data_IF_135136565496
#
_entry.id   IF_135136565496
#
_cell.length_a   1.000
_cell.length_b   1.000
_cell.length_c   1.000
_cell.angle_alpha   90.00
_cell.angle_beta   90.00
_cell.angle_gamma   90.00
#
_symmetry.space_group_name_H-M   'P 1'
#
loop_
_entity.id
_entity.type
_entity.pdbx_description
1 polymer ?
#
# COMPACT_ATOMS: atom_id res chain seq x y z
N UNK A 1 -6.38 16.29 17.18
CA UNK A 1 -7.21 14.97 16.93
C UNK A 1 -6.48 14.54 15.77
N UNK A 2 -6.71 13.31 15.41
CA UNK A 2 -6.37 12.48 14.35
C UNK A 2 -7.06 12.77 13.62
N UNK A 3 -6.35 12.63 12.07
CA UNK A 3 -6.77 12.68 11.30
C UNK A 3 -6.94 11.22 10.59
N UNK A 4 -7.79 10.23 10.40
CA UNK A 4 -8.06 9.13 10.46
C UNK A 4 -7.77 9.22 8.19
N UNK A 5 -7.23 8.29 7.65
CA UNK A 5 -7.01 8.42 6.34
C UNK A 5 -7.73 7.26 5.92
N UNK A 6 -8.60 7.48 4.95
CA UNK A 6 -9.90 6.80 4.32
C UNK A 6 -9.33 6.05 3.15
N UNK A 7 -9.04 4.95 3.37
CA UNK A 7 -8.89 3.93 1.61
C UNK A 7 -10.37 3.18 1.34
N UNK A 8 -10.25 3.72 0.14
CA UNK A 8 -11.74 3.18 -0.28
C UNK A 8 -11.57 1.99 -1.80
N UNK A 9 -10.15 1.85 -1.79
CA UNK A 9 -10.21 0.44 -3.04
C UNK A 9 -10.42 -0.81 -2.55
N UNK A 10 -9.89 -1.58 -2.91
CA UNK A 10 -10.67 -3.15 -2.62
C UNK A 10 -9.40 -3.37 -1.99
N UNK A 11 -8.21 -3.32 -1.47
CA UNK A 11 -7.51 -3.14 -0.57
C UNK A 11 -7.76 -2.09 0.60
N UNK A 12 -8.78 -1.99 1.16
CA UNK A 12 -8.80 -1.17 1.62
C UNK A 12 -8.85 -2.18 3.02
N UNK A 13 -9.39 -2.81 3.17
CA UNK A 13 -9.26 -4.14 4.34
C UNK A 13 -8.11 -4.55 4.96
N UNK A 14 -7.15 -4.98 3.43
CA UNK A 14 -6.07 -5.69 4.03
C UNK A 14 -5.06 -4.01 4.59
N UNK A 15 -5.44 -3.56 4.11
CA UNK A 15 -4.46 -1.71 4.87
C UNK A 15 -4.66 -1.59 6.05
N UNK A 16 -6.36 -1.44 6.48
CA UNK A 16 -6.25 -1.37 7.73
C UNK A 16 -5.71 -2.34 8.64
N UNK A 17 -6.16 -3.84 8.41
CA UNK A 17 -5.68 -4.61 9.18
C UNK A 17 -4.10 -4.60 9.38
N UNK A 18 -3.35 -4.84 8.24
CA UNK A 18 -1.89 -4.47 8.76
C UNK A 18 -1.87 -3.09 9.45
N UNK A 19 -1.83 -1.93 9.34
CA UNK A 19 -1.84 -0.97 10.20
C UNK A 19 -2.35 -1.31 11.32
N UNK A 20 -3.20 -2.03 12.15
CA UNK A 20 -3.75 -2.31 13.17
C UNK A 20 -2.41 -3.34 13.87
N UNK A 21 -1.92 -3.92 12.73
CA UNK A 21 -1.00 -4.97 13.32
C UNK A 21 0.09 -4.46 14.04
N UNK A 22 0.81 -3.25 13.02
CA UNK A 22 1.99 -2.58 13.05
C UNK A 22 2.09 -1.67 14.69
N UNK A 23 0.79 -0.66 14.43
CA UNK A 23 0.43 -0.90 16.02
C UNK A 23 0.23 -1.13 17.16
N UNK A 24 0.21 -2.57 17.04
CA UNK A 24 -0.13 -3.11 17.98
C UNK A 24 0.86 -3.28 18.67
N UNK A 25 2.03 -3.79 18.44
CA UNK A 25 2.99 -4.09 18.58
C UNK A 25 4.50 -2.71 18.31
N UNK A 26 3.42 -1.49 18.57
CA UNK A 26 4.46 -0.34 19.35
C UNK A 26 5.05 0.72 18.04
N UNK A 27 4.70 0.09 17.03
CA UNK A 27 5.18 0.83 15.55
C UNK A 27 3.87 1.98 15.58
N UNK A 28 4.35 3.34 15.16
CA UNK A 28 3.72 4.29 14.93
C UNK A 28 2.99 4.08 13.06
N UNK A 29 3.19 3.77 12.25
CA UNK A 29 2.83 3.06 10.89
C UNK A 29 2.59 4.52 10.27
N UNK A 30 3.32 5.62 10.37
CA UNK A 30 2.66 6.92 9.73
C UNK A 30 3.03 6.79 8.30
N UNK A 31 4.48 6.29 8.12
CA UNK A 31 5.16 6.26 6.58
C UNK A 31 3.92 5.44 5.82
N UNK A 32 3.66 4.12 6.98
CA UNK A 32 3.03 3.31 6.06
C UNK A 32 1.63 3.75 5.41
N UNK A 33 0.86 4.51 6.12
CA UNK A 33 -0.29 5.35 6.23
C UNK A 33 -0.46 6.18 5.16
N UNK A 34 0.54 6.68 4.71
CA UNK A 34 1.01 7.61 3.55
C UNK A 34 1.17 7.03 2.48
N UNK A 35 1.90 5.91 2.32
CA UNK A 35 2.60 4.80 1.16
C UNK A 35 0.78 4.28 1.01
N UNK A 36 -0.39 3.67 1.68
CA UNK A 36 -1.23 3.15 1.54
C UNK A 36 -2.14 4.23 1.01
N UNK A 37 -2.16 5.51 1.36
CA UNK A 37 -3.12 6.51 0.73
C UNK A 37 -2.79 7.31 -0.47
N UNK A 38 -1.56 6.91 -0.91
CA UNK A 38 -1.53 7.02 -2.23
C UNK A 38 -1.67 5.66 -3.12
N UNK A 39 -1.53 4.57 -3.03
CA UNK A 39 -1.64 2.93 -3.25
C UNK A 39 -3.17 3.28 -3.35
N UNK A 40 -4.13 3.48 -2.67
CA UNK A 40 -5.37 4.25 -2.22
C UNK A 40 -5.71 4.49 -3.70
N UNK A 41 -5.37 5.55 -3.96
CA UNK A 41 -5.51 6.90 -4.68
C UNK A 41 -5.36 6.28 -6.40
N UNK A 42 -4.22 5.60 -6.42
CA UNK A 42 -3.65 4.76 -7.78
C UNK A 42 -4.35 3.77 -8.47
N UNK A 43 -5.06 2.86 -7.64
CA UNK A 43 -6.23 1.92 -7.43
C UNK A 43 -7.52 2.78 -8.12
N UNK A 44 -7.42 4.11 -7.52
CA UNK A 44 -9.24 4.22 -7.17
C UNK A 44 -9.07 5.07 -8.79
N UNK A 45 -7.67 5.76 -9.28
CA UNK A 45 -7.54 6.33 -10.70
C UNK A 45 -7.85 5.93 -11.63
N UNK A 46 -6.93 3.97 -11.13
CA UNK A 46 -6.78 3.16 -12.76
C UNK A 46 -8.26 1.87 -12.36
N UNK A 47 -9.32 2.44 -11.72
CA UNK A 47 -10.38 1.31 -11.50
C UNK A 47 -10.22 -0.33 -11.22
N UNK A 48 -8.93 -0.23 -10.24
CA UNK A 48 -8.19 -1.82 -10.40
C UNK A 48 -9.77 -1.98 -9.09
N UNK A 49 -9.96 -3.70 -9.50
CA UNK A 49 -11.16 -3.78 -8.38
C UNK A 49 -10.44 -5.61 -8.05
N UNK A 50 -9.53 -5.94 -8.65
CA UNK A 50 -8.71 -6.93 -7.50
C UNK A 50 -7.79 -7.19 -6.80
N UNK A 51 -8.01 -8.12 -5.66
CA UNK A 51 -7.09 -7.81 -4.59
C UNK A 51 -5.96 -8.80 -4.80
N UNK A 52 -5.52 -9.10 -6.19
CA UNK A 52 -4.01 -10.07 -6.23
C UNK A 52 -3.82 -9.04 -7.33
N UNK A 53 -2.60 -8.49 -7.02
CA UNK A 53 -1.61 -7.55 -7.36
C UNK A 53 -0.83 -8.44 -8.45
N UNK A 54 -1.06 -8.08 -9.70
CA UNK A 54 -0.29 -8.79 -11.00
C UNK A 54 1.04 -7.81 -11.25
N UNK A 55 1.76 -8.82 -11.99
CA UNK A 55 3.02 -7.54 -12.12
C UNK A 55 2.98 -6.41 -13.05
N UNK A 56 1.62 -6.94 -13.64
CA UNK A 56 1.73 -5.59 -14.80
C UNK A 56 1.13 -4.58 -13.56
N UNK A 57 0.28 -4.58 -12.78
CA UNK A 57 -0.25 -3.54 -11.73
C UNK A 57 0.79 -2.98 -10.80
N UNK A 58 1.77 -4.09 -10.95
CA UNK A 58 2.91 -3.76 -9.85
C UNK A 58 3.33 -2.41 -10.70
N UNK A 59 3.93 -2.80 -11.85
CA UNK A 59 4.76 -1.72 -12.61
C UNK A 59 4.44 -1.04 -12.71
N UNK A 60 2.69 -0.78 -13.24
CA UNK A 60 2.61 0.35 -13.51
C UNK A 60 2.29 1.27 -12.07
N UNK A 61 2.45 0.87 -11.29
CA UNK A 61 2.25 1.71 -9.44
C UNK A 61 3.65 2.12 -9.56
N UNK A 62 4.86 0.97 -10.35
CA UNK A 62 6.16 1.82 -10.06
C UNK A 62 6.55 2.85 -10.98
N UNK A 63 6.15 2.99 -11.84
CA UNK A 63 6.21 3.98 -12.78
C UNK A 63 5.83 5.65 -12.35
N UNK A 64 4.05 4.85 -11.74
CA UNK A 64 3.34 6.09 -11.37
C UNK A 64 3.71 6.83 -10.40
N UNK A 65 4.32 6.01 -9.33
CA UNK A 65 5.05 6.10 -8.16
C UNK A 65 6.67 7.27 -8.43
N UNK A 66 6.58 6.92 -9.37
CA UNK A 66 8.57 7.15 -9.56
C UNK A 66 8.27 9.04 -10.32
N UNK A 67 7.26 9.18 -10.59
CA UNK A 67 7.08 10.28 -11.09
C UNK A 67 7.76 11.28 -10.36
N UNK A 68 8.92 12.51 -10.63
CA UNK A 68 9.07 13.27 -9.76
C UNK A 68 9.80 13.05 -8.56
N UNK A 69 10.14 11.87 -8.31
CA UNK A 69 10.52 11.13 -6.49
C UNK A 69 12.42 10.83 -6.84
N UNK A 70 13.11 11.36 -5.98
CA UNK A 70 14.03 10.96 -5.59
C UNK A 70 14.17 9.46 -5.74
N UNK A 71 15.07 8.71 -6.02
CA UNK A 71 15.75 7.51 -6.13
C UNK A 71 15.24 6.91 -4.49
N UNK A 72 15.69 7.67 -3.45
CA UNK A 72 16.02 6.76 -2.30
C UNK A 72 14.47 6.66 -1.40
N UNK A 73 13.06 7.55 -1.95
CA UNK A 73 12.21 8.05 -1.50
C UNK A 73 11.38 6.14 -2.54
N UNK A 74 11.50 6.19 -3.76
CA UNK A 74 10.54 5.54 -4.37
C UNK A 74 11.43 3.43 -4.15
N UNK A 75 12.89 3.63 -3.59
CA UNK A 75 13.70 2.72 -2.79
C UNK A 75 12.36 2.15 -1.26
N UNK A 76 12.04 3.76 -1.15
CA UNK A 76 11.26 3.25 0.63
C UNK A 76 9.87 2.83 0.07
N UNK A 77 9.43 2.77 -0.83
CA UNK A 77 8.40 2.74 -1.36
C UNK A 77 7.74 1.21 -2.21
N UNK A 78 9.23 0.80 -2.60
CA UNK A 78 9.14 -0.57 -2.83
C UNK A 78 9.59 -1.49 -1.94
N UNK A 79 10.30 -0.91 -0.95
CA UNK A 79 9.95 -1.88 0.15
C UNK A 79 9.08 -1.99 0.93
N UNK A 80 7.98 -0.93 0.94
CA UNK A 80 6.75 -0.80 1.54
C UNK A 80 5.74 -2.08 1.35
N UNK A 81 5.95 -1.55 -0.23
CA UNK A 81 4.62 -2.44 -1.12
C UNK A 81 5.51 -3.69 -0.93
N UNK A 82 6.32 -4.36 -1.38
CA UNK A 82 6.89 -5.75 -0.87
C UNK A 82 6.48 -6.73 0.62
N UNK A 83 6.66 -5.58 1.64
CA UNK A 83 6.31 -5.69 3.34
C UNK A 83 4.79 -6.29 3.13
N UNK A 84 3.85 -5.32 2.36
CA UNK A 84 2.47 -5.19 1.87
C UNK A 84 2.03 -6.73 1.41
N UNK A 85 2.95 -7.00 0.16
CA UNK A 85 2.30 -7.98 -0.46
C UNK A 85 2.52 -9.25 -0.08
N UNK A 86 3.66 -9.48 1.06
CA UNK A 86 4.19 -10.46 1.81
C UNK A 86 2.95 -10.74 2.97
N UNK A 87 2.55 -9.65 3.25
CA UNK A 87 1.13 -9.86 4.82
C UNK A 87 -0.22 -10.34 4.08
N UNK A 88 -0.06 -9.91 2.89
CA UNK A 88 -1.48 -10.24 2.09
C UNK A 88 -1.54 -11.86 1.99
N UNK A 89 -0.46 -12.29 1.33
CA UNK A 89 -0.04 -13.76 1.29
C UNK A 89 -0.31 -14.90 2.92
N UNK A 90 0.22 -14.17 3.62
CA UNK A 90 0.22 -14.52 4.80
C UNK A 90 -0.97 -14.08 5.24
N UNK A 91 -2.17 -13.81 5.03
CA UNK A 91 -3.53 -13.23 5.58
C UNK A 91 -4.17 -14.12 4.67
N UNK A 92 -4.09 -15.28 3.70
CA UNK A 92 -4.91 -15.78 2.85
C UNK A 92 -5.39 -15.28 1.26
N UNK A 93 -4.62 -14.08 1.20
CA UNK A 93 -5.23 -12.86 -0.42
C UNK A 93 -3.65 -14.18 -1.21
N UNK A 94 -4.46 -14.43 -2.73
CA UNK A 94 -3.57 -15.00 -3.71
C UNK A 94 -2.43 -14.61 -3.57
N UNK A 95 -1.49 -14.62 -3.86
CA UNK A 95 -0.11 -14.06 -4.71
C UNK A 95 0.02 -13.84 -5.94
#
# INVERSE_FOLDING_TARGET
MVNQMRYNSVLSPYMYAYIKEKEAIGHTATQTKWFFHELDIYFQQNSLTSTQITKEMYDGWYEWASVNRKRTTIHTKVLMMTAFLKYMCTVGNDC
#
